data_IF_363180623462
#
_entry.id   IF_363180623462
#
_cell.length_a   1.000
_cell.length_b   1.000
_cell.length_c   1.000
_cell.angle_alpha   90.00
_cell.angle_beta   90.00
_cell.angle_gamma   90.00
#
_symmetry.space_group_name_H-M   'P 1'
#
loop_
_entity.id
_entity.type
_entity.pdbx_description
1 polymer ?
#
# COMPACT_ATOMS: atom_id res chain seq x y z
N UNK A 1 31.17 3.10 -1.10
CA UNK A 1 30.93 2.51 -2.27
C UNK A 1 29.87 2.95 -2.79
N UNK A 2 29.80 4.17 -3.89
CA UNK A 2 28.38 4.25 -4.44
C UNK A 2 27.51 2.84 -4.89
N UNK A 3 26.30 2.56 -4.65
CA UNK A 3 25.55 1.85 -5.02
C UNK A 3 25.28 2.90 -6.35
N UNK A 4 25.76 1.97 -7.64
CA UNK A 4 25.36 1.73 -9.20
C UNK A 4 23.73 1.86 -8.90
N UNK A 5 22.91 2.55 -9.28
CA UNK A 5 21.75 2.49 -8.99
C UNK A 5 21.18 1.60 -10.02
N UNK A 6 20.65 0.61 -10.09
CA UNK A 6 20.33 -0.61 -10.43
C UNK A 6 18.61 0.03 -11.32
N UNK A 7 18.86 0.44 -12.29
CA UNK A 7 17.50 0.84 -12.92
C UNK A 7 16.71 -0.12 -13.74
N UNK A 8 17.28 -1.41 -13.92
CA UNK A 8 15.90 -2.61 -14.58
C UNK A 8 16.41 -3.67 -13.79
N UNK A 9 15.54 -4.68 -14.39
CA UNK A 9 15.47 -5.93 -13.82
C UNK A 9 16.92 -6.80 -14.73
N UNK A 10 16.80 -6.28 -16.04
CA UNK A 10 17.92 -6.67 -16.65
C UNK A 10 19.32 -6.76 -16.22
N UNK A 11 19.80 -4.99 -15.67
CA UNK A 11 20.46 -4.59 -14.97
C UNK A 11 20.99 -5.37 -14.03
N UNK A 12 19.76 -5.79 -12.95
CA UNK A 12 20.64 -6.52 -11.73
C UNK A 12 20.37 -8.25 -12.11
N UNK A 13 19.87 -8.86 -13.12
CA UNK A 13 20.00 -10.31 -13.43
C UNK A 13 21.61 -10.19 -14.21
N UNK A 14 22.43 -9.53 -14.71
CA UNK A 14 23.56 -9.39 -15.49
C UNK A 14 24.51 -8.96 -13.55
N UNK A 15 23.92 -8.63 -12.57
CA UNK A 15 25.04 -9.08 -11.15
C UNK A 15 25.25 -10.28 -10.81
N UNK A 16 24.82 -10.86 -11.40
CA UNK A 16 24.25 -12.53 -10.40
C UNK A 16 24.68 -13.77 -11.69
N UNK A 17 25.14 -15.09 -10.92
CA UNK A 17 25.59 -15.84 -11.99
C UNK A 17 24.40 -16.76 -12.34
N UNK A 18 23.49 -16.21 -11.57
CA UNK A 18 21.70 -17.08 -12.58
C UNK A 18 21.00 -16.48 -11.24
N UNK A 19 19.49 -16.89 -12.34
CA UNK A 19 18.37 -16.05 -11.35
C UNK A 19 17.92 -16.65 -9.68
N UNK A 20 18.62 -17.78 -9.79
CA UNK A 20 18.27 -18.04 -9.02
C UNK A 20 18.86 -18.17 -7.21
N UNK A 21 20.51 -17.25 -7.82
CA UNK A 21 21.31 -16.43 -6.92
C UNK A 21 21.10 -14.98 -6.57
N UNK A 22 20.43 -14.85 -7.51
CA UNK A 22 19.60 -13.63 -7.36
C UNK A 22 18.13 -13.16 -6.51
N UNK A 23 17.74 -14.55 -6.15
CA UNK A 23 16.11 -14.64 -5.25
C UNK A 23 16.85 -15.13 -3.80
N UNK A 24 17.99 -15.42 -4.16
CA UNK A 24 18.39 -16.17 -2.71
C UNK A 24 19.39 -15.32 -2.30
N UNK A 25 19.87 -14.45 -2.69
CA UNK A 25 20.99 -13.39 -1.42
C UNK A 25 20.46 -12.10 -2.29
N UNK A 26 19.54 -11.58 -3.22
CA UNK A 26 19.49 -9.95 -3.53
C UNK A 26 19.34 -9.26 -2.36
N UNK A 27 20.11 -8.17 -1.98
CA UNK A 27 19.74 -7.28 -0.80
C UNK A 27 19.01 -6.37 -0.68
N UNK A 28 17.79 -6.55 -2.04
CA UNK A 28 16.72 -5.96 -2.06
C UNK A 28 16.23 -7.30 -1.23
N UNK A 29 16.18 -7.04 0.29
CA UNK A 29 15.54 -7.11 1.38
C UNK A 29 14.31 -6.76 1.32
N UNK A 30 13.24 -6.28 1.95
CA UNK A 30 11.98 -5.65 1.83
C UNK A 30 12.94 -4.27 2.31
N UNK A 31 11.97 -3.41 2.27
CA UNK A 31 11.80 -2.22 2.76
C UNK A 31 12.18 -2.56 3.93
N UNK A 32 13.46 -1.27 4.12
CA UNK A 32 13.51 -1.15 5.91
C UNK A 32 12.53 -0.73 6.63
N UNK A 33 12.02 -1.00 7.80
CA UNK A 33 11.45 -0.51 8.47
C UNK A 33 11.74 -0.16 9.60
N UNK A 34 11.33 1.36 9.94
CA UNK A 34 12.28 2.67 11.20
C UNK A 34 12.12 1.69 12.54
N UNK A 35 11.31 0.33 12.46
CA UNK A 35 11.60 -0.37 14.26
C UNK A 35 12.43 -1.58 13.78
N UNK A 36 12.51 -2.34 14.77
CA UNK A 36 13.23 -3.77 15.22
C UNK A 36 12.01 -4.27 14.09
N UNK A 37 12.74 -5.59 13.99
CA UNK A 37 12.15 -6.95 13.21
C UNK A 37 11.29 -7.81 14.54
N UNK A 38 11.66 -7.33 15.87
CA UNK A 38 11.45 -8.07 16.64
C UNK A 38 11.44 -7.45 18.27
N UNK A 39 10.86 -7.54 19.31
CA UNK A 39 10.65 -6.65 20.16
C UNK A 39 10.84 -7.33 21.48
N UNK A 40 10.94 -8.98 21.31
CA UNK A 40 11.57 -9.79 22.47
C UNK A 40 12.54 -10.84 21.37
N UNK A 41 11.92 -11.37 21.49
CA UNK A 41 12.78 -12.75 20.73
C UNK A 41 11.45 -13.29 19.59
N UNK A 42 12.08 -13.55 18.23
CA UNK A 42 11.31 -13.68 17.49
C UNK A 42 10.23 -15.35 18.00
N UNK A 43 11.11 -16.58 18.43
CA UNK A 43 10.39 -17.38 18.85
C UNK A 43 9.56 -17.55 19.80
N UNK A 44 9.22 -16.44 21.01
CA UNK A 44 8.26 -16.09 21.69
C UNK A 44 7.10 -15.37 21.24
N UNK A 45 7.38 -14.34 20.07
CA UNK A 45 6.42 -13.78 19.39
C UNK A 45 5.74 -14.40 18.74
N UNK A 46 6.77 -16.00 17.88
CA UNK A 46 5.70 -16.74 17.30
C UNK A 46 4.68 -17.79 17.97
N UNK A 47 5.12 -18.18 19.31
CA UNK A 47 4.17 -18.83 20.11
C UNK A 47 3.27 -17.77 20.92
N UNK A 48 3.82 -16.53 21.49
CA UNK A 48 2.91 -15.96 21.89
C UNK A 48 1.23 -15.86 20.55
N UNK A 49 1.28 -15.82 19.12
CA UNK A 49 0.08 -15.83 17.94
C UNK A 49 -0.24 -17.42 18.15
N UNK A 50 -0.06 -18.01 18.61
CA UNK A 50 -0.75 -19.22 18.87
C UNK A 50 -1.58 -19.73 20.61
N UNK A 51 -0.46 -18.95 21.23
CA UNK A 51 -1.33 -19.47 22.60
C UNK A 51 -1.98 -17.95 23.27
N UNK A 52 -1.57 -16.79 22.65
CA UNK A 52 -2.33 -15.56 23.40
C UNK A 52 -2.54 -14.68 22.22
N UNK A 53 -2.24 -13.31 22.57
CA UNK A 53 -2.32 -12.13 21.70
C UNK A 53 -1.41 -11.44 21.26
N UNK A 54 -0.92 -11.08 20.12
CA UNK A 54 0.12 -10.46 19.44
C UNK A 54 -0.29 -8.97 18.81
N UNK A 55 0.23 -7.87 19.10
CA UNK A 55 0.16 -6.93 18.41
C UNK A 55 1.37 -6.63 17.07
N UNK A 56 0.79 -6.40 16.04
CA UNK A 56 1.70 -6.27 15.07
C UNK A 56 1.48 -4.45 14.74
N UNK A 57 2.94 -3.95 14.57
CA UNK A 57 3.39 -2.70 14.05
C UNK A 57 3.05 -2.71 12.42
N UNK A 58 1.98 -2.36 11.87
CA UNK A 58 2.08 -2.54 10.34
C UNK A 58 1.96 -1.42 9.65
N UNK A 59 2.77 -0.37 10.45
CA UNK A 59 3.20 1.02 9.97
C UNK A 59 4.36 0.79 8.55
N UNK A 60 4.10 1.52 7.50
CA UNK A 60 4.86 1.99 6.52
C UNK A 60 4.65 0.48 5.20
N UNK A 61 4.68 -0.78 6.20
CA UNK A 61 4.55 -1.88 4.98
C UNK A 61 3.56 -2.07 3.94
N UNK A 62 2.98 -1.17 3.67
CA UNK A 62 1.24 -0.74 2.45
C UNK A 62 2.13 0.58 2.09
N UNK A 63 1.50 1.03 0.93
CA UNK A 63 1.22 2.11 0.31
C UNK A 63 0.19 2.75 0.95
N UNK A 64 0.76 4.33 1.15
CA UNK A 64 -0.61 5.07 1.87
C UNK A 64 -0.56 6.26 0.98
N UNK A 65 -1.85 6.70 0.56
CA UNK A 65 -1.91 7.94 -0.15
C UNK A 65 -3.34 8.41 0.71
N UNK A 66 -3.46 9.73 0.95
CA UNK A 66 -3.93 10.40 1.22
C UNK A 66 -5.09 11.20 0.39
N UNK A 67 -6.29 11.01 0.01
CA UNK A 67 -7.09 11.92 -1.06
C UNK A 67 -8.05 12.95 -0.07
N UNK A 68 -8.02 14.09 0.16
CA UNK A 68 -8.49 15.32 0.36
C UNK A 68 -8.98 16.40 -0.86
N UNK A 69 -10.73 16.42 -0.25
CA UNK A 69 -10.90 17.50 -1.31
C UNK A 69 -12.72 17.01 -1.20
N UNK A 70 -13.89 18.03 -1.32
CA UNK A 70 -15.54 17.57 -1.23
C UNK A 70 -15.50 16.54 -2.18
N UNK A 71 -14.69 16.34 -3.36
CA UNK A 71 -14.99 15.21 -4.49
C UNK A 71 -14.79 13.74 -3.84
N UNK A 72 -13.76 13.28 -3.05
CA UNK A 72 -13.22 12.28 -2.42
C UNK A 72 -14.44 11.21 -2.26
N UNK A 73 -15.39 11.21 -2.05
CA UNK A 73 -16.20 10.17 -1.96
C UNK A 73 -16.72 9.86 -3.02
N UNK A 74 -16.84 10.58 -4.18
CA UNK A 74 -17.38 10.44 -5.66
C UNK A 74 -16.27 9.78 -6.26
N UNK A 75 -14.99 10.19 -6.42
CA UNK A 75 -14.08 9.70 -6.48
C UNK A 75 -13.74 8.07 -6.23
N UNK A 76 -13.91 7.82 -4.83
CA UNK A 76 -14.07 6.40 -4.43
C UNK A 76 -15.18 5.83 -4.69
N UNK A 77 -16.15 6.20 -5.17
CA UNK A 77 -17.19 5.07 -5.54
C UNK A 77 -17.25 5.14 -7.03
N UNK A 78 -16.50 5.88 -7.77
CA UNK A 78 -16.68 5.64 -9.14
C UNK A 78 -15.82 5.02 -9.32
N UNK A 79 -14.59 4.78 -8.29
CA UNK A 79 -13.27 3.83 -8.98
C UNK A 79 -13.88 2.25 -8.31
N UNK A 80 -14.62 2.19 -7.27
CA UNK A 80 -14.36 0.76 -6.27
C UNK A 80 -16.13 0.70 -6.77
N UNK A 81 -16.06 -0.94 -6.80
CA UNK A 81 -16.92 -1.78 -7.21
C UNK A 81 -18.20 -2.12 -5.90
N UNK A 82 -17.85 -1.91 -4.99
CA UNK A 82 -18.39 -2.60 -3.91
C UNK A 82 -19.35 -0.34 -2.94
N UNK A 83 -19.88 -0.79 -2.59
CA UNK A 83 -20.85 0.16 -2.11
C UNK A 83 -20.35 0.79 -0.89
N UNK A 84 -20.22 2.30 -0.88
CA UNK A 84 -19.42 3.16 -0.13
C UNK A 84 -20.61 3.71 0.91
N UNK A 85 -21.84 3.15 1.15
CA UNK A 85 -23.50 4.33 1.39
C UNK A 85 -22.73 4.58 2.74
N UNK A 86 -22.26 3.63 3.64
CA UNK A 86 -22.28 3.69 5.43
C UNK A 86 -20.55 4.63 5.42
N UNK A 87 -20.06 4.74 4.81
CA UNK A 87 -18.43 4.91 5.01
C UNK A 87 -18.58 6.68 5.53
N UNK A 88 -17.80 7.07 6.60
CA UNK A 88 -17.66 8.08 6.08
C UNK A 88 -16.40 8.87 7.67
N UNK A 89 -16.19 9.62 8.29
CA UNK A 89 -15.58 10.26 9.42
C UNK A 89 -15.22 8.88 10.41
N UNK A 90 -14.21 8.34 10.86
CA UNK A 90 -13.76 7.67 11.77
C UNK A 90 -14.70 5.63 11.64
N UNK A 91 -14.14 5.80 10.24
CA UNK A 91 -14.64 4.97 10.28
C UNK A 91 -13.31 4.07 8.92
N UNK A 92 -13.47 2.83 8.81
CA UNK A 92 -12.57 1.94 8.06
C UNK A 92 -13.60 1.33 7.32
N UNK A 93 -12.83 1.20 6.12
CA UNK A 93 -14.00 0.48 4.80
C UNK A 93 -12.90 -0.44 4.02
N UNK A 94 -13.20 -1.82 3.34
CA UNK A 94 -12.28 -2.21 2.01
C UNK A 94 -13.03 -1.75 0.79
N UNK A 95 -12.12 -0.95 -0.05
CA UNK A 95 -12.53 -1.00 -1.45
C UNK A 95 -11.99 -2.32 -2.10
N UNK A 96 -12.59 -2.59 -3.38
CA UNK A 96 -11.90 -3.36 -4.42
C UNK A 96 -11.97 -2.76 -5.68
N UNK A 97 -11.13 -2.49 -6.27
CA UNK A 97 -11.19 -2.08 -7.78
C UNK A 97 -11.07 -2.73 -8.88
N UNK A 98 -11.67 -2.50 -10.04
CA UNK A 98 -11.17 -3.17 -11.18
C UNK A 98 -11.00 -2.24 -12.49
N UNK A 99 -10.27 -2.52 -13.26
CA UNK A 99 -10.13 -2.31 -14.96
C UNK A 99 -11.28 -1.45 -15.43
N UNK A 100 -11.36 -1.04 -16.58
CA UNK A 100 -12.58 -0.77 -17.67
C UNK A 100 -12.98 -2.26 -18.24
N UNK A 101 -12.35 -3.24 -18.00
CA UNK A 101 -13.28 -4.38 -18.38
C UNK A 101 -13.56 -5.40 -17.73
N UNK A 102 -13.57 -4.88 -16.49
CA UNK A 102 -14.32 -5.20 -14.61
C UNK A 102 -12.93 -6.89 -14.49
N UNK A 103 -11.57 -6.97 -14.77
CA UNK A 103 -11.07 -7.69 -14.20
C UNK A 103 -10.69 -6.55 -12.51
N UNK A 104 -10.21 -7.55 -11.72
CA UNK A 104 -10.31 -7.28 -10.81
C UNK A 104 -8.35 -6.59 -10.46
N UNK A 105 -8.36 -5.58 -10.13
CA UNK A 105 -6.81 -4.98 -9.45
C UNK A 105 -6.41 -4.81 -8.21
N UNK A 106 -7.10 -4.90 -7.78
CA UNK A 106 -7.06 -5.27 -6.13
C UNK A 106 -7.98 -4.86 -5.06
N UNK A 107 -7.53 -4.92 -4.04
CA UNK A 107 -8.19 -4.13 -3.14
C UNK A 107 -7.51 -3.27 -2.13
N UNK A 108 -8.03 -2.54 -0.94
CA UNK A 108 -7.42 -1.60 -0.31
C UNK A 108 -8.32 -1.36 0.96
N UNK A 109 -7.86 -0.53 2.00
CA UNK A 109 -8.16 0.13 3.26
C UNK A 109 -8.58 1.23 3.17
N UNK A 110 -9.72 1.79 3.14
CA UNK A 110 -10.56 2.96 3.42
C UNK A 110 -10.25 3.40 4.68
N UNK A 111 -9.64 4.46 5.58
CA UNK A 111 -9.77 5.02 6.53
C UNK A 111 -10.32 6.27 6.03
N UNK A 112 -11.13 6.73 6.94
CA UNK A 112 -12.05 8.30 6.57
C UNK A 112 -11.73 9.10 8.01
N UNK A 113 -11.08 10.11 7.76
CA UNK A 113 -10.32 10.99 8.88
C UNK A 113 -11.41 11.99 8.84
N UNK A 114 -11.85 12.66 7.50
CA UNK A 114 -12.73 13.52 7.69
C UNK A 114 -14.48 13.08 7.02
N UNK A 115 -14.95 13.90 6.58
CA UNK A 115 -16.15 13.50 5.66
C UNK A 115 -15.02 13.82 4.12
N UNK A 116 -14.47 14.79 3.85
CA UNK A 116 -13.75 15.30 3.16
C UNK A 116 -11.76 14.53 2.63
N UNK A 117 -11.62 14.03 3.74
CA UNK A 117 -10.37 13.00 3.62
C UNK A 117 -10.08 11.69 3.96
N UNK A 118 -9.41 11.00 3.00
CA UNK A 118 -9.91 9.45 3.06
C UNK A 118 -7.94 8.76 3.00
N UNK A 119 -7.75 8.15 3.67
CA UNK A 119 -6.46 7.11 3.26
C UNK A 119 -7.07 6.14 2.25
N UNK A 120 -6.33 5.73 1.71
CA UNK A 120 -5.92 4.79 0.63
C UNK A 120 -4.94 3.86 1.03
N UNK A 121 -5.21 2.58 1.54
CA UNK A 121 -3.67 2.02 2.63
C UNK A 121 -4.05 0.86 1.78
N UNK A 122 -3.18 0.16 0.60
CA UNK A 122 -2.87 -1.33 0.13
C UNK A 122 -1.47 -1.53 -0.33
N UNK A 123 -1.38 -2.87 -1.03
CA UNK A 123 -0.78 -3.03 -2.27
C UNK A 123 -0.68 -1.54 -3.10
N UNK A 124 0.55 -0.95 -3.86
CA UNK A 124 0.58 0.06 -4.80
C UNK A 124 -0.26 0.13 -5.81
N UNK A 125 -0.82 -1.19 -6.16
CA UNK A 125 -1.80 -1.32 -7.22
C UNK A 125 -3.46 -0.28 -7.39
N UNK A 126 -4.07 -0.63 -6.23
CA UNK A 126 -5.24 0.06 -5.94
C UNK A 126 -4.64 1.61 -5.16
N UNK A 127 -3.88 2.11 -4.45
CA UNK A 127 -3.94 3.58 -4.17
C UNK A 127 -3.30 4.01 -5.91
N UNK A 128 -2.38 3.28 -6.33
CA UNK A 128 -2.22 4.30 -7.42
C UNK A 128 -3.07 4.25 -8.94
N UNK A 129 -4.19 3.51 -8.45
CA UNK A 129 -5.17 3.49 -9.53
C UNK A 129 -6.24 4.19 -9.27
N UNK A 130 -6.32 4.77 -8.00
CA UNK A 130 -7.21 5.81 -7.46
C UNK A 130 -6.68 7.45 -8.12
N UNK A 131 -4.84 7.02 -7.60
CA UNK A 131 -4.71 8.42 -8.12
C UNK A 131 -4.49 8.92 -9.24
N UNK A 132 -4.18 7.32 -9.82
CA UNK A 132 -3.98 8.13 -11.43
C UNK A 132 -5.91 8.62 -11.96
N UNK A 133 -6.89 8.33 -11.45
CA UNK A 133 -8.46 8.91 -11.64
C UNK A 133 -8.75 10.08 -10.72
N UNK A 134 -7.73 10.26 -9.85
CA UNK A 134 -8.03 11.89 -9.34
C UNK A 134 -7.23 12.78 -10.22
N UNK A 135 -5.96 12.58 -10.79
CA UNK A 135 -5.49 13.49 -11.46
C UNK A 135 -6.31 13.43 -13.18
N UNK A 136 -6.55 12.29 -13.81
CA UNK A 136 -7.70 12.65 -14.95
C UNK A 136 -9.01 12.73 -14.86
N UNK A 137 -9.25 12.60 -14.41
CA UNK A 137 -10.83 12.87 -13.82
C UNK A 137 -10.98 14.06 -13.58
N UNK A 138 -12.32 14.84 -13.42
CA UNK A 138 -12.64 16.01 -13.13
C UNK A 138 -13.18 16.26 -11.45
N UNK A 139 -12.46 15.81 -10.57
CA UNK A 139 -12.41 15.85 -9.66
C UNK A 139 -11.94 16.71 -8.23
N UNK A 140 -12.66 17.44 -7.49
CA UNK A 140 -11.76 18.76 -6.64
C UNK A 140 -11.31 17.15 -5.60
N UNK A 141 -9.90 16.98 -6.00
CA UNK A 141 -9.50 16.03 -5.29
C UNK A 141 -7.98 16.46 -4.82
N UNK A 142 -7.41 16.81 -3.82
CA UNK A 142 -6.23 16.60 -3.20
C UNK A 142 -5.37 15.27 -3.23
N UNK A 143 -3.90 15.30 -3.47
CA UNK A 143 -3.93 13.67 -3.55
C UNK A 143 -2.51 13.84 -2.69
N UNK A 144 -2.14 13.26 -1.75
CA UNK A 144 -0.61 13.21 -0.67
C UNK A 144 -0.27 11.75 -0.74
N UNK A 145 0.89 11.38 -1.37
CA UNK A 145 1.49 10.38 -0.91
C UNK A 145 2.10 10.33 0.55
N UNK A 146 2.07 9.40 1.42
CA UNK A 146 3.12 9.21 2.47
C UNK A 146 4.65 8.50 1.83
N UNK A 147 5.47 9.12 2.05
CA UNK A 147 6.61 8.81 1.11
C UNK A 147 7.22 7.86 1.99
N UNK A 148 7.31 7.62 3.31
CA UNK A 148 8.05 6.72 4.05
C UNK A 148 7.31 5.30 4.00
N UNK A 149 5.99 4.90 3.07
CA UNK A 149 5.50 3.74 2.67
C UNK A 149 5.71 3.37 1.33
N UNK A 150 5.82 1.87 1.19
CA UNK A 150 6.11 1.05 0.20
C UNK A 150 5.56 1.56 -1.13
N UNK A 151 6.03 1.82 -2.48
CA UNK A 151 5.59 2.27 -3.65
C UNK A 151 5.45 1.51 -4.77
#
# INVERSE_FOLDING_TARGET
MSSKEITSLEAKLKTFTSPVEMLRHSPTGGYEFPFPAQYTNWRDEQEAWQKSVVLFDQSFHMTDVYFEGPDVRRLLSDVGVNSLKNFGANKAKQIVACNYDGYVIGDAILFGHTDTKVSVVGRPSVPNWVHYHAEKGDYDVTVTRDERTVS
#
